data_IF_692945253755
#
_entry.id   IF_692945253755
#
_cell.length_a   1.000
_cell.length_b   1.000
_cell.length_c   1.000
_cell.angle_alpha   90.00
_cell.angle_beta   90.00
_cell.angle_gamma   90.00
#
_symmetry.space_group_name_H-M   'P 1'
#
loop_
_entity.id
_entity.type
_entity.pdbx_description
1 polymer ?
#
# COMPACT_ATOMS: atom_id res chain seq x y z
N UNK A 1 28.42 -33.55 6.15
CA UNK A 1 27.60 -32.49 6.40
C UNK A 1 27.37 -31.44 4.76
N UNK A 2 28.21 -31.12 4.44
CA UNK A 2 28.32 -30.57 2.99
C UNK A 2 27.40 -30.57 2.02
N UNK A 3 27.67 -31.80 2.02
CA UNK A 3 26.40 -32.34 0.74
C UNK A 3 24.84 -32.13 1.45
N UNK A 4 24.39 -32.55 2.19
CA UNK A 4 22.80 -31.94 2.97
C UNK A 4 22.48 -29.89 2.82
N UNK A 5 23.67 -29.60 3.01
CA UNK A 5 23.49 -27.62 2.56
C UNK A 5 23.26 -27.62 1.22
N UNK A 6 24.33 -28.00 0.20
CA UNK A 6 23.85 -27.77 -1.09
C UNK A 6 22.67 -28.22 -1.89
N UNK A 7 22.10 -29.47 -1.20
CA UNK A 7 20.82 -30.16 -1.42
C UNK A 7 19.55 -29.14 -1.00
N UNK A 8 19.82 -28.21 0.48
CA UNK A 8 18.92 -27.36 0.65
C UNK A 8 19.08 -25.75 -0.47
N UNK A 9 19.86 -25.72 -0.40
CA UNK A 9 20.20 -24.13 -1.01
C UNK A 9 19.79 -24.46 -3.30
N UNK A 10 19.74 -25.46 -3.27
CA UNK A 10 19.12 -25.86 -4.48
C UNK A 10 17.44 -26.03 -4.52
N UNK A 11 16.81 -26.53 -3.67
CA UNK A 11 15.52 -26.89 -3.33
C UNK A 11 14.79 -24.97 -2.91
N UNK A 12 15.51 -24.23 -1.92
CA UNK A 12 15.38 -22.81 -2.05
C UNK A 12 14.68 -22.69 -3.56
N UNK A 13 15.76 -22.24 -3.92
CA UNK A 13 15.91 -21.73 -5.64
C UNK A 13 14.48 -21.71 -6.35
N UNK A 14 14.71 -23.36 -6.52
CA UNK A 14 13.60 -23.99 -6.78
C UNK A 14 12.39 -23.58 -6.83
N UNK A 15 12.16 -23.59 -5.24
CA UNK A 15 10.90 -22.95 -4.85
C UNK A 15 10.54 -21.17 -4.65
N UNK A 16 11.99 -20.70 -5.01
CA UNK A 16 11.59 -19.12 -5.47
C UNK A 16 11.14 -18.95 -6.99
N UNK A 17 11.85 -19.71 -7.51
CA UNK A 17 11.39 -19.71 -9.06
C UNK A 17 10.21 -20.03 -9.46
N UNK A 18 9.41 -20.94 -8.63
CA UNK A 18 8.11 -21.24 -8.80
C UNK A 18 7.08 -20.38 -8.19
N UNK A 19 7.72 -19.40 -7.09
CA UNK A 19 6.33 -18.47 -6.66
C UNK A 19 6.78 -17.30 -7.27
N UNK A 20 7.73 -17.39 -8.37
CA UNK A 20 7.78 -16.42 -9.34
C UNK A 20 7.01 -16.59 -10.05
N UNK A 21 7.25 -17.54 -11.05
CA UNK A 21 6.01 -17.92 -11.49
C UNK A 21 4.77 -18.18 -11.19
N UNK A 22 4.13 -18.25 -10.29
CA UNK A 22 3.00 -18.48 -9.37
C UNK A 22 2.42 -17.01 -9.24
N UNK A 23 3.16 -15.97 -9.00
CA UNK A 23 2.92 -14.39 -9.28
C UNK A 23 2.71 -14.07 -10.76
N UNK A 24 3.37 -14.32 -11.52
CA UNK A 24 3.38 -13.89 -13.05
C UNK A 24 2.24 -14.30 -13.75
N UNK A 25 1.43 -15.86 -13.29
CA UNK A 25 0.33 -16.73 -13.75
C UNK A 25 -0.83 -15.53 -13.03
N UNK A 26 -0.89 -15.29 -11.49
CA UNK A 26 -1.28 -14.51 -11.00
C UNK A 26 -2.00 -13.05 -11.94
N UNK A 27 -0.87 -12.11 -11.95
CA UNK A 27 -0.74 -10.92 -12.73
C UNK A 27 -1.60 -11.16 -14.70
N UNK A 28 -0.87 -12.27 -14.99
CA UNK A 28 -1.60 -12.48 -16.38
C UNK A 28 -3.20 -12.88 -15.92
N UNK A 29 -3.75 -13.78 -14.85
CA UNK A 29 -4.86 -13.85 -14.50
C UNK A 29 -6.05 -12.53 -14.02
N UNK A 30 -5.09 -11.98 -13.92
CA UNK A 30 -5.80 -10.56 -13.71
C UNK A 30 -5.99 -9.78 -14.33
N UNK A 31 -4.72 -9.99 -15.35
CA UNK A 31 -5.23 -9.10 -16.62
C UNK A 31 -6.25 -9.73 -17.59
N UNK A 32 -6.29 -11.03 -17.48
CA UNK A 32 -7.37 -11.45 -18.09
C UNK A 32 -8.66 -11.19 -17.60
N UNK A 33 -9.29 -11.19 -16.73
CA UNK A 33 -10.39 -10.82 -16.08
C UNK A 33 -10.24 -9.31 -15.76
N UNK A 34 -9.52 -8.50 -16.00
CA UNK A 34 -9.73 -7.09 -16.57
C UNK A 34 -10.21 -6.94 -17.75
N UNK A 35 -9.75 -7.54 -18.29
CA UNK A 35 -10.38 -7.91 -20.19
C UNK A 35 -11.59 -7.94 -20.26
N UNK A 36 -11.81 -9.49 -19.44
CA UNK A 36 -13.25 -9.83 -19.53
C UNK A 36 -14.32 -8.99 -18.93
N UNK A 37 -13.84 -8.41 -17.84
CA UNK A 37 -15.03 -7.31 -17.42
C UNK A 37 -15.10 -6.25 -18.11
N UNK A 38 -14.14 -5.81 -18.78
CA UNK A 38 -14.33 -4.61 -20.01
C UNK A 38 -14.99 -5.00 -21.23
N UNK A 39 -14.37 -6.42 -21.81
CA UNK A 39 -15.33 -6.96 -23.07
C UNK A 39 -17.13 -7.00 -22.39
N UNK A 40 -17.18 -7.36 -21.46
CA UNK A 40 -18.46 -7.81 -21.07
C UNK A 40 -18.90 -6.35 -20.47
N UNK A 41 -18.13 -5.12 -20.64
CA UNK A 41 -19.08 -3.94 -20.33
C UNK A 41 -19.27 -3.06 -21.37
N UNK A 42 -18.49 -3.37 -22.80
CA UNK A 42 -18.57 -2.78 -24.12
C UNK A 42 -19.67 -3.50 -24.52
N UNK A 43 -19.67 -5.23 -24.64
CA UNK A 43 -20.56 -5.45 -24.85
C UNK A 43 -22.25 -5.38 -24.77
N UNK A 44 -22.26 -4.96 -23.47
CA UNK A 44 -23.86 -4.65 -22.89
C UNK A 44 -24.14 -2.95 -23.95
N UNK A 45 -23.34 -2.58 -24.45
CA UNK A 45 -23.90 -0.98 -25.15
C UNK A 45 -23.88 -0.81 -26.34
N UNK A 46 -23.03 -1.75 -27.77
CA UNK A 46 -23.77 -1.56 -28.72
C UNK A 46 -23.30 -0.23 -29.62
N UNK A 47 -22.04 0.38 -29.20
CA UNK A 47 -21.42 1.28 -29.56
C UNK A 47 -20.28 0.89 -30.39
N UNK A 48 -20.39 1.55 -31.77
CA UNK A 48 -19.60 1.33 -32.52
C UNK A 48 -18.23 2.30 -32.35
N UNK A 49 -18.20 3.32 -31.92
CA UNK A 49 -16.78 4.30 -31.30
C UNK A 49 -16.09 3.99 -30.08
N UNK A 50 -16.51 2.49 -28.98
CA UNK A 50 -15.60 2.21 -28.52
C UNK A 50 -14.64 0.79 -29.24
N UNK A 51 -15.14 0.13 -30.15
CA UNK A 51 -14.32 -0.68 -30.71
C UNK A 51 -13.43 -0.09 -31.51
N UNK A 52 -13.16 1.65 -32.48
CA UNK A 52 -12.12 1.58 -32.90
C UNK A 52 -11.39 2.13 -31.50
N UNK A 53 -11.26 2.48 -30.67
CA UNK A 53 -10.68 3.63 -29.66
C UNK A 53 -10.31 1.81 -28.71
N UNK A 54 -10.94 0.82 -29.00
CA UNK A 54 -9.91 -0.67 -28.43
C UNK A 54 -9.21 -0.62 -29.48
N UNK A 55 -9.25 -0.99 -30.84
CA UNK A 55 -7.88 -1.30 -31.34
C UNK A 55 -6.49 -0.46 -31.22
N UNK A 56 -7.05 1.13 -31.19
CA UNK A 56 -5.88 1.99 -30.62
C UNK A 56 -5.03 1.51 -29.56
N UNK A 57 -6.10 1.54 -28.39
CA UNK A 57 -5.19 0.92 -27.27
C UNK A 57 -4.50 -0.41 -26.92
N UNK A 58 -5.11 -1.30 -27.88
CA UNK A 58 -4.41 -2.34 -27.99
C UNK A 58 -3.47 -2.59 -28.23
N UNK A 59 -2.94 -1.62 -29.76
CA UNK A 59 -1.85 -1.59 -30.79
C UNK A 59 -0.58 -0.49 -29.55
N UNK A 60 -0.98 0.30 -28.79
CA UNK A 60 -0.12 0.58 -27.77
C UNK A 60 0.13 -0.39 -26.83
N UNK A 61 -0.66 -1.34 -26.29
CA UNK A 61 -0.23 -1.79 -25.24
C UNK A 61 0.25 -3.38 -25.54
N UNK A 62 0.55 -3.43 -26.96
CA UNK A 62 1.21 -4.62 -27.39
C UNK A 62 2.59 -3.59 -27.31
N UNK A 63 2.39 -2.96 -28.17
CA UNK A 63 4.07 -1.78 -28.48
C UNK A 63 4.86 -2.05 -26.68
N UNK A 64 3.81 -1.38 -25.93
CA UNK A 64 4.36 -1.13 -24.74
C UNK A 64 5.00 -2.41 -24.14
N UNK A 65 4.51 -3.70 -24.43
CA UNK A 65 4.65 -4.80 -23.77
C UNK A 65 5.96 -5.58 -24.65
N UNK A 66 6.09 -5.49 -26.02
CA UNK A 66 7.11 -5.78 -26.70
C UNK A 66 8.19 -4.66 -26.19
N UNK A 67 8.24 -3.16 -26.13
CA UNK A 67 9.41 -2.36 -25.33
C UNK A 67 9.66 -2.89 -24.64
N UNK A 68 8.86 -3.09 -23.17
CA UNK A 68 9.52 -3.99 -21.64
C UNK A 68 10.07 -5.36 -21.68
N UNK A 69 9.81 -6.21 -22.57
CA UNK A 69 10.39 -7.66 -23.14
C UNK A 69 11.74 -7.45 -24.05
N UNK A 70 11.89 -6.19 -24.91
CA UNK A 70 13.24 -6.11 -25.29
C UNK A 70 13.87 -5.36 -24.37
N UNK A 71 13.69 -4.66 -23.41
CA UNK A 71 14.39 -3.61 -22.27
C UNK A 71 14.45 -4.93 -21.54
N UNK A 72 13.94 -6.06 -21.08
CA UNK A 72 14.40 -7.12 -20.66
C UNK A 72 15.86 -7.89 -20.96
N UNK A 73 15.26 -8.44 -22.03
CA UNK A 73 15.86 -9.09 -22.65
C UNK A 73 17.77 -8.46 -23.05
N UNK A 74 17.44 -6.93 -23.60
CA UNK A 74 18.78 -6.46 -22.95
C UNK A 74 19.29 -6.81 -21.67
N UNK A 75 18.49 -6.65 -20.18
CA UNK A 75 18.87 -6.16 -19.12
C UNK A 75 19.69 -7.95 -19.10
N UNK A 76 19.23 -8.41 -19.07
CA UNK A 76 19.30 -10.23 -19.36
C UNK A 76 20.99 -10.37 -20.10
N UNK A 77 20.86 -9.66 -21.21
CA UNK A 77 22.35 -10.04 -21.68
C UNK A 77 23.30 -9.14 -21.54
N UNK A 78 23.28 -7.81 -20.41
CA UNK A 78 24.05 -7.44 -19.84
C UNK A 78 24.51 -8.48 -18.62
N UNK A 79 23.29 -8.86 -17.76
CA UNK A 79 23.94 -9.83 -16.44
C UNK A 79 24.49 -10.74 -17.07
N UNK A 80 24.39 -11.26 -18.22
CA UNK A 80 24.81 -12.70 -18.36
C UNK A 80 26.35 -12.75 -19.11
N UNK A 81 26.99 -11.43 -18.83
CA UNK A 81 28.51 -11.10 -18.90
C UNK A 81 29.47 -10.44 -18.35
N UNK A 82 28.27 -10.22 -16.89
CA UNK A 82 29.28 -9.59 -15.76
C UNK A 82 29.59 -11.40 -14.88
N UNK A 83 30.59 -11.02 -14.40
CA UNK A 83 30.78 -12.37 -13.43
C UNK A 83 30.04 -11.78 -12.17
N UNK A 84 29.54 -12.98 -11.64
CA UNK A 84 28.49 -12.82 -10.58
C UNK A 84 29.09 -12.12 -9.31
N UNK A 85 28.78 -10.66 -8.96
CA UNK A 85 28.91 -9.82 -8.09
C UNK A 85 28.62 -10.72 -6.68
N UNK A 86 29.46 -11.18 -6.01
CA UNK A 86 29.76 -11.90 -5.02
C UNK A 86 29.41 -10.64 -3.76
N UNK A 87 27.80 -10.51 -3.61
CA UNK A 87 27.00 -9.38 -2.53
C UNK A 87 27.96 -9.97 -1.49
N UNK A 88 28.88 -9.22 -0.44
CA UNK A 88 29.79 -9.79 0.24
C UNK A 88 28.40 -10.54 1.98
N UNK A 89 28.54 -11.69 1.52
CA UNK A 89 27.43 -12.42 2.62
C UNK A 89 27.25 -11.54 3.94
N UNK A 90 26.00 -10.83 4.01
CA UNK A 90 25.89 -10.34 5.59
C UNK A 90 25.84 -11.58 6.52
N UNK A 91 26.66 -11.59 7.41
CA UNK A 91 26.70 -12.42 8.29
C UNK A 91 26.00 -11.47 9.05
N UNK A 92 24.83 -12.75 8.91
CA UNK A 92 23.33 -12.51 10.42
C UNK A 92 24.37 -12.60 11.62
N UNK A 93 25.25 -11.38 12.13
CA UNK A 93 24.96 -11.72 13.70
C UNK A 93 23.66 -11.56 14.47
N UNK A 94 23.93 -12.15 15.45
CA UNK A 94 22.62 -11.98 16.30
C UNK A 94 22.51 -10.87 17.16
N UNK A 95 21.72 -10.24 17.41
CA UNK A 95 21.46 -8.57 18.33
C UNK A 95 21.76 -9.23 19.58
N UNK A 96 22.43 -8.23 20.49
CA UNK A 96 23.21 -8.47 21.50
C UNK A 96 21.59 -8.41 22.62
N UNK A 97 21.65 -8.79 23.56
CA UNK A 97 20.14 -8.34 25.11
C UNK A 97 20.67 -6.64 24.74
N UNK A 98 21.37 -5.85 25.00
CA UNK A 98 21.45 -4.76 25.01
C UNK A 98 20.49 -4.03 23.53
N UNK A 99 21.37 -4.61 22.74
CA UNK A 99 20.36 -4.24 21.57
C UNK A 99 18.95 -4.04 21.56
N UNK A 100 18.52 -5.63 22.15
CA UNK A 100 17.36 -5.76 21.83
C UNK A 100 16.11 -4.69 22.69
N UNK A 101 16.88 -4.42 23.45
CA UNK A 101 16.32 -3.93 25.11
C UNK A 101 15.98 -2.39 24.13
N UNK A 102 17.68 -1.69 23.51
CA UNK A 102 17.28 -0.13 22.82
C UNK A 102 16.26 -0.24 21.56
N UNK A 103 16.37 -1.68 21.22
CA UNK A 103 15.34 -1.27 20.15
C UNK A 103 14.03 -1.43 20.62
N UNK A 104 13.59 -2.23 21.88
CA UNK A 104 12.24 -2.53 22.47
C UNK A 104 11.81 -0.50 23.07
N UNK A 105 13.04 0.29 23.61
CA UNK A 105 12.85 1.05 23.98
C UNK A 105 12.52 2.32 22.86
N UNK A 106 13.44 2.41 21.67
CA UNK A 106 12.77 2.95 20.74
C UNK A 106 11.05 2.75 19.92
N UNK A 107 11.26 1.46 19.86
CA UNK A 107 9.92 1.07 19.60
C UNK A 107 8.68 1.76 20.40
N UNK A 108 8.93 1.40 21.77
CA UNK A 108 7.54 2.36 22.53
C UNK A 108 7.63 3.57 22.75
N UNK A 109 8.90 4.36 22.55
CA UNK A 109 9.00 5.75 21.98
C UNK A 109 8.28 6.23 20.87
N UNK A 110 8.27 5.55 20.29
CA UNK A 110 7.82 5.68 18.79
C UNK A 110 5.95 5.49 18.44
N UNK A 111 5.53 4.57 19.68
CA UNK A 111 4.42 3.94 19.61
C UNK A 111 3.39 5.01 20.26
N UNK A 112 3.90 5.62 21.20
CA UNK A 112 4.13 6.65 22.30
C UNK A 112 3.60 8.29 21.71
N UNK A 113 4.66 8.72 20.88
CA UNK A 113 4.92 9.84 19.75
C UNK A 113 3.41 9.17 18.98
N UNK A 114 2.97 8.35 18.34
CA UNK A 114 1.95 7.85 17.12
C UNK A 114 0.67 8.53 18.07
N UNK A 115 0.93 7.88 19.64
CA UNK A 115 -0.93 7.50 20.54
C UNK A 115 -0.81 9.69 20.75
N UNK A 116 0.19 10.14 21.34
CA UNK A 116 0.14 11.41 21.63
C UNK A 116 -0.05 12.72 20.09
N UNK A 117 0.41 11.95 18.80
CA UNK A 117 -0.81 12.49 17.62
C UNK A 117 -1.69 12.04 17.26
N UNK A 118 -2.40 11.18 17.69
CA UNK A 118 -3.71 10.82 17.30
C UNK A 118 -4.82 11.64 18.29
N UNK A 119 -4.27 11.93 20.09
CA UNK A 119 -4.70 12.73 20.59
C UNK A 119 -4.74 14.31 20.04
N UNK A 120 -3.99 14.16 19.86
CA UNK A 120 -3.70 15.97 19.14
C UNK A 120 -4.95 16.03 17.80
N UNK A 121 -5.26 15.12 16.86
CA UNK A 121 -5.64 15.10 15.75
C UNK A 121 -7.29 14.83 16.27
N UNK A 122 -7.29 14.09 17.51
CA UNK A 122 -8.65 14.14 17.76
C UNK A 122 -9.25 15.10 18.60
N UNK A 123 -8.32 16.10 19.42
CA UNK A 123 -8.40 17.34 19.62
C UNK A 123 -9.06 18.22 18.62
N UNK A 124 -8.46 18.20 17.56
CA UNK A 124 -8.83 19.38 16.70
C UNK A 124 -10.32 19.10 16.22
N UNK A 125 -10.64 17.91 16.13
CA UNK A 125 -11.76 17.24 15.35
C UNK A 125 -12.70 17.67 16.77
N UNK A 126 -12.54 17.59 17.85
CA UNK A 126 -13.55 17.44 19.20
C UNK A 126 -13.54 19.23 19.30
N UNK A 127 -13.16 19.75 19.29
CA UNK A 127 -13.13 21.60 18.94
C UNK A 127 -13.88 22.16 17.91
N UNK A 128 -14.36 21.05 16.80
CA UNK A 128 -14.65 21.04 15.82
C UNK A 128 -16.08 20.96 15.71
N UNK A 129 -16.31 20.28 16.88
CA UNK A 129 -17.94 19.70 17.54
C UNK A 129 -17.80 18.29 17.33
N UNK A 130 -16.91 17.59 16.80
CA UNK A 130 -17.18 16.28 16.34
C UNK A 130 -17.43 15.44 17.82
N UNK A 131 -18.02 14.47 18.00
CA UNK A 131 -17.77 13.36 18.85
C UNK A 131 -16.96 12.17 18.33
N UNK A 132 -15.68 12.14 19.26
CA UNK A 132 -14.42 11.59 19.19
C UNK A 132 -14.46 9.68 19.73
N UNK A 133 -13.96 8.78 18.84
CA UNK A 133 -13.91 7.47 18.99
C UNK A 133 -12.12 6.91 18.63
N UNK A 134 -11.37 7.37 19.80
CA UNK A 134 -10.10 6.85 19.59
C UNK A 134 -9.78 5.40 19.21
N UNK A 135 -9.98 5.21 18.37
CA UNK A 135 -10.30 3.56 17.82
C UNK A 135 -9.23 2.95 17.75
N UNK A 136 -7.47 3.31 17.16
CA UNK A 136 -6.24 2.99 17.23
C UNK A 136 -5.88 2.98 19.01
N UNK A 137 -6.37 3.71 19.67
CA UNK A 137 -5.52 3.16 20.92
C UNK A 137 -6.46 2.34 21.83
N UNK A 138 -7.88 2.35 21.25
CA UNK A 138 -8.62 1.35 21.97
C UNK A 138 -8.50 -0.46 21.83
N UNK A 139 -8.22 0.02 20.61
CA UNK A 139 -8.45 -1.79 19.43
C UNK A 139 -6.72 -2.23 19.52
N UNK A 140 -6.08 -0.82 19.12
CA UNK A 140 -3.88 -1.11 19.07
C UNK A 140 -4.27 -1.85 17.80
N UNK A 141 -3.31 -3.58 17.32
CA UNK A 141 -3.11 -3.95 16.33
C UNK A 141 -4.59 -4.46 15.69
N UNK A 142 -5.65 -4.15 16.21
CA UNK A 142 -6.96 -4.70 15.94
C UNK A 142 -7.64 -3.39 15.23
N UNK A 143 -6.90 -2.47 15.11
CA UNK A 143 -7.55 -1.47 14.50
C UNK A 143 -8.16 -1.38 12.79
N UNK A 144 -7.52 -2.41 12.29
CA UNK A 144 -7.70 -2.15 10.60
C UNK A 144 -7.02 -0.71 10.20
N UNK A 145 -6.13 -0.07 10.64
CA UNK A 145 -5.45 0.84 10.20
C UNK A 145 -6.74 2.54 10.05
N UNK A 146 -7.83 1.98 11.07
CA UNK A 146 -8.46 3.25 11.60
C UNK A 146 -7.98 4.01 12.69
N UNK A 147 -7.53 5.13 12.78
CA UNK A 147 -7.13 5.50 14.10
C UNK A 147 -8.62 6.48 14.93
N UNK A 148 -8.69 7.32 14.16
CA UNK A 148 -9.99 8.05 15.01
C UNK A 148 -11.49 8.15 14.24
N UNK A 149 -12.02 7.59 14.62
CA UNK A 149 -13.67 8.22 14.23
C UNK A 149 -14.48 9.25 14.94
N UNK A 150 -14.78 9.82 14.06
CA UNK A 150 -15.50 10.92 14.62
C UNK A 150 -16.90 11.15 13.86
N UNK A 151 -17.94 11.27 14.69
CA UNK A 151 -19.16 11.65 14.44
C UNK A 151 -20.08 12.82 14.68
N UNK A 152 -20.72 13.39 13.82
CA UNK A 152 -21.32 14.77 13.90
C UNK A 152 -23.02 14.94 12.87
N UNK A 153 -23.75 14.62 13.74
CA UNK A 153 -25.21 14.55 13.24
C UNK A 153 -25.38 12.83 11.80
N UNK A 154 -25.27 13.32 10.68
CA UNK A 154 -25.28 12.27 9.45
C UNK A 154 -23.69 12.17 8.94
N UNK A 155 -22.58 12.77 9.55
CA UNK A 155 -21.64 13.06 9.14
C UNK A 155 -21.11 11.80 10.11
N UNK A 156 -19.84 10.94 9.01
CA UNK A 156 -18.95 9.99 9.93
C UNK A 156 -17.68 10.09 9.25
N UNK A 157 -16.18 10.88 9.84
CA UNK A 157 -15.30 10.58 9.24
C UNK A 157 -14.45 9.35 10.07
N UNK A 158 -13.74 8.65 9.28
CA UNK A 158 -12.78 8.07 9.36
C UNK A 158 -11.38 8.27 9.09
N UNK A 159 -10.25 8.16 10.24
CA UNK A 159 -9.17 8.96 10.14
C UNK A 159 -8.13 8.05 10.43
N UNK A 160 -7.00 8.16 9.64
CA UNK A 160 -5.28 7.34 9.80
C UNK A 160 -4.54 8.90 10.00
N UNK A 161 -3.97 8.70 11.01
CA UNK A 161 -2.58 9.24 11.39
C UNK A 161 -1.70 8.62 11.16
N UNK A 162 -0.91 9.80 11.02
CA UNK A 162 0.94 9.48 10.48
C UNK A 162 1.69 10.35 11.26
N UNK A 163 2.91 9.67 11.97
CA UNK A 163 3.30 11.52 12.92
C UNK A 163 4.95 10.45 12.50
N UNK A 164 5.21 11.47 10.85
CA UNK A 164 6.63 10.40 10.69
C UNK A 164 7.06 11.76 10.29
N UNK A 165 8.73 11.62 10.58
CA UNK A 165 9.34 13.39 9.81
C UNK A 165 9.37 13.39 8.51
N UNK A 166 9.54 14.32 7.95
CA UNK A 166 9.99 14.87 6.57
C UNK A 166 11.08 14.32 5.78
N UNK A 167 12.02 14.20 6.86
CA UNK A 167 13.62 13.54 6.60
C UNK A 167 13.38 12.05 6.47
N UNK A 168 12.51 11.60 6.60
CA UNK A 168 12.66 10.25 6.94
C UNK A 168 12.45 9.57 5.28
N UNK A 169 13.01 8.49 5.25
CA UNK A 169 12.89 7.29 4.07
C UNK A 169 11.80 7.41 3.76
N UNK A 170 10.45 6.97 5.15
CA UNK A 170 9.44 6.48 4.71
C UNK A 170 8.39 7.31 4.22
N UNK A 171 8.02 6.73 3.37
CA UNK A 171 6.73 8.03 2.65
C UNK A 171 5.28 7.48 2.30
N UNK A 172 4.51 8.37 2.12
CA UNK A 172 2.67 7.63 2.21
C UNK A 172 3.18 7.76 0.65
N UNK A 173 2.24 6.39 0.45
CA UNK A 173 2.75 6.07 -1.23
C UNK A 173 0.95 5.74 -1.68
N UNK A 174 0.54 5.12 -3.01
CA UNK A 174 -0.26 4.86 -3.36
C UNK A 174 -0.88 3.94 -2.27
N UNK A 175 -0.23 2.52 -2.35
CA UNK A 175 -0.69 1.41 -1.34
C UNK A 175 -1.13 2.05 -0.13
N UNK A 176 -0.35 2.62 0.74
CA UNK A 176 -0.45 2.83 1.80
C UNK A 176 -2.59 3.39 2.27
N UNK A 177 -2.39 4.20 1.08
CA UNK A 177 -3.64 5.11 0.69
C UNK A 177 -5.00 3.78 0.11
N UNK A 178 -4.82 3.09 -0.67
CA UNK A 178 -5.48 1.90 -0.99
C UNK A 178 -5.32 1.26 0.47
N UNK A 179 -4.86 0.85 1.43
CA UNK A 179 -5.02 0.19 2.28
C UNK A 179 -6.16 0.35 2.96
N UNK A 180 -5.85 1.63 3.47
CA UNK A 180 -6.91 2.32 4.43
C UNK A 180 -8.16 2.69 3.83
N UNK A 181 -8.16 2.99 2.35
CA UNK A 181 -9.51 3.33 1.85
C UNK A 181 -10.23 1.32 2.13
N UNK A 182 -9.29 0.43 1.61
CA UNK A 182 -9.97 -0.97 1.81
C UNK A 182 -10.24 -1.14 3.35
N UNK A 183 -9.40 -0.88 4.14
CA UNK A 183 -10.13 -0.80 5.58
C UNK A 183 -11.46 -0.07 5.81
N UNK A 184 -11.37 1.40 5.57
CA UNK A 184 -12.58 1.59 5.81
C UNK A 184 -13.92 1.51 5.28
N UNK A 185 -13.50 0.54 3.87
CA UNK A 185 -14.96 0.17 3.26
C UNK A 185 -15.48 -1.15 3.95
N UNK A 186 -14.26 -2.03 4.60
CA UNK A 186 -15.09 -2.94 5.33
C UNK A 186 -15.82 -2.38 6.74
N UNK A 187 -14.82 -1.09 7.34
CA UNK A 187 -15.46 -1.42 8.74
C UNK A 187 -16.96 -0.51 8.46
N UNK A 188 -16.94 0.04 7.55
CA UNK A 188 -18.65 0.56 6.71
C UNK A 188 -19.43 -0.80 6.67
N UNK A 189 -19.05 -1.30 5.70
CA UNK A 189 -19.84 -3.03 5.59
C UNK A 189 -20.72 -3.44 7.15
N UNK A 190 -19.22 -3.52 7.66
CA UNK A 190 -19.62 -4.69 8.79
C UNK A 190 -20.13 -3.69 9.86
N UNK A 191 -20.35 -2.77 10.02
CA UNK A 191 -21.20 -1.78 11.22
C UNK A 191 -22.19 -1.24 10.05
N UNK A 192 -22.95 -1.67 8.62
CA UNK A 192 -24.20 -1.06 8.12
C UNK A 192 -23.99 0.26 7.76
N UNK A 193 -23.09 1.03 7.95
CA UNK A 193 -23.30 2.39 7.72
C UNK A 193 -23.37 3.17 6.16
N UNK A 194 -24.58 2.71 5.41
CA UNK A 194 -24.73 2.87 4.63
C UNK A 194 -25.98 4.42 3.87
N UNK A 195 -25.89 4.35 5.33
CA UNK A 195 -27.04 5.89 5.51
C UNK A 195 -26.06 7.21 5.84
N UNK A 196 -25.06 6.81 5.99
CA UNK A 196 -24.13 7.86 6.67
C UNK A 196 -23.47 8.60 5.62
N UNK A 197 -22.86 9.85 5.69
CA UNK A 197 -22.62 10.63 5.11
C UNK A 197 -20.95 10.63 5.46
N UNK A 198 -20.24 9.53 4.98
CA UNK A 198 -18.99 9.47 5.28
C UNK A 198 -17.82 9.77 4.65
N UNK A 199 -16.78 10.60 5.02
CA UNK A 199 -15.11 11.51 4.51
C UNK A 199 -14.38 9.85 5.44
N UNK A 200 -12.96 9.98 4.01
CA UNK A 200 -12.28 9.64 4.50
C UNK A 200 -11.10 10.16 4.63
N UNK A 201 -9.94 10.29 5.87
CA UNK A 201 -9.29 11.19 5.86
C UNK A 201 -7.84 10.68 6.18
N UNK A 202 -6.64 10.81 5.72
CA UNK A 202 -5.79 10.53 5.88
C UNK A 202 -4.65 11.80 6.28
N UNK A 203 -4.36 12.05 7.69
CA UNK A 203 -3.97 12.86 7.97
C UNK A 203 -2.43 12.35 8.70
N UNK A 204 -1.61 13.26 8.35
CA UNK A 204 0.18 13.52 8.49
C UNK A 204 0.68 14.89 9.08
N UNK A 205 1.59 14.82 10.18
CA UNK A 205 2.33 15.59 10.87
C UNK A 205 3.24 16.74 9.72
N UNK A 206 3.39 16.50 9.13
CA UNK A 206 4.37 16.83 7.44
C UNK A 206 3.71 16.35 6.42
N UNK A 207 4.64 16.73 5.32
CA UNK A 207 4.45 16.14 3.90
C UNK A 207 5.03 15.02 3.53
N UNK A 208 4.88 14.17 3.68
CA UNK A 208 5.65 12.64 3.66
C UNK A 208 4.88 11.74 2.31
N UNK A 209 4.18 12.60 1.34
CA UNK A 209 3.79 11.79 0.58
C UNK A 209 4.48 11.76 -0.74
N UNK A 210 4.82 10.55 -1.38
CA UNK A 210 5.18 10.36 -2.96
C UNK A 210 4.33 10.85 -3.92
N UNK A 211 5.00 10.55 -4.94
CA UNK A 211 4.53 10.45 -6.68
C UNK A 211 3.83 9.74 -6.91
N UNK A 212 3.90 8.56 -6.03
CA UNK A 212 2.44 7.54 -6.53
C UNK A 212 1.17 8.24 -5.86
N UNK A 213 1.41 8.67 -4.36
CA UNK A 213 0.29 8.66 -3.68
C UNK A 213 -0.27 10.19 -3.68
N UNK A 214 0.59 10.76 -4.36
CA UNK A 214 -0.01 12.17 -5.00
C UNK A 214 -0.59 11.84 -6.05
N UNK A 215 -0.36 10.99 -7.46
CA UNK A 215 -1.43 11.02 -8.34
C UNK A 215 -2.60 9.95 -8.27
N UNK A 216 -2.68 9.28 -6.97
CA UNK A 216 -3.68 8.32 -6.68
C UNK A 216 -4.73 9.27 -5.96
N UNK A 217 -4.44 10.55 -5.25
CA UNK A 217 -5.06 11.34 -4.30
C UNK A 217 -5.89 12.52 -5.42
N UNK A 218 -5.37 12.99 -6.68
CA UNK A 218 -5.68 13.49 -7.60
C UNK A 218 -7.12 12.88 -7.95
N UNK A 219 -6.36 11.32 -8.47
CA UNK A 219 -7.52 10.58 -9.21
C UNK A 219 -8.98 10.03 -8.08
N UNK A 220 -8.81 10.49 -6.98
CA UNK A 220 -9.45 10.06 -5.64
C UNK A 220 -10.62 10.86 -5.25
N UNK A 221 -11.55 10.48 -5.59
CA UNK A 221 -12.82 11.39 -4.85
C UNK A 221 -13.13 11.38 -3.54
N UNK A 222 -12.93 10.40 -2.98
CA UNK A 222 -13.37 9.93 -1.74
C UNK A 222 -12.61 10.30 -0.65
N UNK A 223 -10.98 10.03 -0.86
CA UNK A 223 -9.58 9.71 0.32
C UNK A 223 -9.23 11.74 0.17
N UNK A 224 -9.55 12.48 1.46
CA UNK A 224 -9.04 13.40 2.04
C UNK A 224 -7.45 13.54 2.09
N UNK A 225 -6.81 14.13 2.37
CA UNK A 225 -5.08 14.08 2.41
C UNK A 225 -4.93 15.22 3.38
N UNK A 226 -4.72 15.33 4.23
CA UNK A 226 -4.43 16.57 5.31
C UNK A 226 -3.35 16.88 6.04
N UNK A 227 -2.69 17.82 6.24
CA UNK A 227 -1.40 17.73 7.35
C UNK A 227 -2.12 18.89 8.07
N UNK A 228 -1.79 18.49 9.76
CA UNK A 228 -2.48 18.89 10.82
C UNK A 228 -0.64 18.76 11.70
N UNK A 229 0.21 19.90 11.29
CA UNK A 229 1.31 19.88 12.07
C UNK A 229 1.20 19.91 13.86
N UNK A 230 2.17 19.21 14.11
CA UNK A 230 2.19 18.72 15.72
C UNK A 230 4.07 19.34 16.33
#
# INVERSE_FOLDING_TARGET
MFSKIKNIFNSKNKELELKERELELKVKEIALKEKELFLNYAEKRSDNYYKEKLNENEKVFKQTLEEKENEFNQKLDTVKNEEPITKPKKEFREYTEEEKKAYALKMKEKKEKGKEYEEFVAGYYKLNGYEIYLHGIKKGKKDKGIDIICSKDEELILIQCKNWKEDSKYKINHEKLKAFVGCCTEYVNENKLFDKNIKLKFITSNYILDESGKKFLQESKTLQYEILKY
#
